data_IF_082119120038
#
_entry.id   IF_082119120038
#
_cell.length_a   1.000
_cell.length_b   1.000
_cell.length_c   1.000
_cell.angle_alpha   90.00
_cell.angle_beta   90.00
_cell.angle_gamma   90.00
#
_symmetry.space_group_name_H-M   'P 1'
#
loop_
_entity.id
_entity.type
_entity.pdbx_description
1 polymer ?
#
# COMPACT_ATOMS: atom_id res chain seq x y z
N UNK A 1 -40.13 11.49 9.27
CA UNK A 1 -39.93 12.01 7.88
C UNK A 1 -38.52 10.84 7.84
N UNK A 2 -38.56 10.15 6.76
CA UNK A 2 -37.27 9.29 6.12
C UNK A 2 -35.72 10.43 5.89
N UNK A 3 -35.19 10.07 7.14
CA UNK A 3 -33.69 10.59 6.99
C UNK A 3 -32.99 10.22 5.67
N UNK A 4 -33.03 10.75 4.30
CA UNK A 4 -32.20 10.43 3.91
C UNK A 4 -30.88 10.18 3.66
N UNK A 5 -30.51 9.03 3.21
CA UNK A 5 -28.68 8.80 3.28
C UNK A 5 -28.22 8.48 2.35
N UNK A 6 -26.54 9.28 2.02
CA UNK A 6 -26.10 9.44 0.74
C UNK A 6 -24.87 8.66 0.93
N UNK A 7 -23.89 7.87 -0.20
CA UNK A 7 -22.91 7.88 0.08
C UNK A 7 -22.11 8.86 -0.11
N UNK A 8 -20.93 8.96 0.85
CA UNK A 8 -19.94 10.04 0.33
C UNK A 8 -18.49 9.53 0.95
N UNK A 9 -17.13 10.25 0.48
CA UNK A 9 -15.94 9.77 0.77
C UNK A 9 -15.23 11.29 1.16
N UNK A 10 -14.61 10.29 2.57
CA UNK A 10 -13.41 11.93 3.23
C UNK A 10 -12.22 11.17 3.26
N UNK A 11 -11.75 12.23 2.69
CA UNK A 11 -10.15 12.00 2.12
C UNK A 11 -9.42 13.05 2.96
N UNK A 12 -8.52 12.81 4.05
CA UNK A 12 -7.80 13.66 4.90
C UNK A 12 -6.38 13.53 5.14
N UNK A 13 -6.15 14.51 5.59
CA UNK A 13 -4.24 14.74 5.86
C UNK A 13 -4.59 15.34 7.15
N UNK A 14 -3.49 14.33 8.03
CA UNK A 14 -3.30 14.86 9.64
C UNK A 14 -2.04 15.28 9.22
N UNK A 15 -1.35 16.43 10.74
CA UNK A 15 -0.01 16.27 10.58
C UNK A 15 0.83 15.90 10.66
N UNK A 16 2.03 16.26 10.17
CA UNK A 16 3.34 15.30 10.03
C UNK A 16 4.18 15.26 11.45
N UNK A 17 3.70 16.85 12.24
CA UNK A 17 4.83 16.62 12.97
C UNK A 17 4.26 16.18 14.09
N UNK A 18 3.03 15.23 14.16
CA UNK A 18 2.68 13.84 15.42
C UNK A 18 2.70 13.00 15.33
N UNK A 19 3.35 12.12 16.84
CA UNK A 19 3.68 10.56 16.15
C UNK A 19 2.85 9.73 15.30
N UNK A 20 2.78 8.49 15.18
CA UNK A 20 1.99 7.48 14.93
C UNK A 20 0.88 7.17 15.19
N UNK A 21 1.10 6.62 16.28
CA UNK A 21 0.04 7.02 17.64
C UNK A 21 -0.72 7.84 17.71
N UNK A 22 -0.46 8.93 17.62
CA UNK A 22 -1.35 10.25 17.79
C UNK A 22 -1.99 10.49 16.73
N UNK A 23 -1.50 10.27 15.39
CA UNK A 23 -2.20 9.90 13.89
C UNK A 23 -3.77 8.84 13.81
N UNK A 24 -3.15 7.94 14.73
CA UNK A 24 -4.36 7.01 14.87
C UNK A 24 -5.46 7.21 15.39
N UNK A 25 -5.00 7.91 16.73
CA UNK A 25 -5.49 8.67 17.83
C UNK A 25 -6.97 9.27 17.13
N UNK A 26 -6.24 10.19 16.10
CA UNK A 26 -7.40 11.02 15.16
C UNK A 26 -8.18 10.36 14.12
N UNK A 27 -7.96 9.41 13.74
CA UNK A 27 -8.50 8.47 12.89
C UNK A 27 -9.57 7.93 13.46
N UNK A 28 -9.20 7.02 14.57
CA UNK A 28 -10.29 6.71 15.69
C UNK A 28 -11.81 7.95 16.20
N UNK A 29 -10.65 9.06 16.42
CA UNK A 29 -12.11 10.01 16.45
C UNK A 29 -12.34 10.22 15.41
N UNK A 30 -12.28 10.83 14.10
CA UNK A 30 -13.17 10.68 13.36
C UNK A 30 -14.00 9.79 13.37
N UNK A 31 -13.49 8.29 12.73
CA UNK A 31 -14.36 6.89 13.00
C UNK A 31 -15.67 7.47 14.03
N UNK A 32 -15.19 7.63 15.19
CA UNK A 32 -16.46 7.99 16.47
C UNK A 32 -17.06 8.83 15.76
N UNK A 33 -16.74 10.62 15.56
CA UNK A 33 -17.32 11.32 15.09
C UNK A 33 -18.74 10.86 13.93
N UNK A 34 -18.57 10.31 12.68
CA UNK A 34 -18.97 9.77 11.68
C UNK A 34 -20.19 8.71 12.26
N UNK A 35 -19.87 7.64 13.25
CA UNK A 35 -21.07 6.59 13.93
C UNK A 35 -21.67 7.27 15.20
N UNK A 36 -21.31 8.31 15.68
CA UNK A 36 -21.93 9.70 16.73
C UNK A 36 -23.39 9.92 15.77
N UNK A 37 -22.82 10.34 15.18
CA UNK A 37 -24.00 11.53 14.01
C UNK A 37 -24.88 9.95 13.52
N UNK A 38 -24.67 9.19 12.70
CA UNK A 38 -25.48 7.90 12.32
C UNK A 38 -25.28 7.40 11.28
N UNK A 39 -23.61 7.56 11.04
CA UNK A 39 -23.10 7.32 9.98
C UNK A 39 -22.42 5.71 9.89
N UNK A 40 -22.36 5.07 8.40
CA UNK A 40 -22.23 3.87 8.42
C UNK A 40 -21.28 3.42 7.55
N UNK A 41 -19.61 3.51 8.46
CA UNK A 41 -18.26 3.14 7.31
C UNK A 41 -18.58 1.92 6.27
N UNK A 42 -18.59 1.86 5.47
CA UNK A 42 -18.22 1.10 4.15
C UNK A 42 -17.06 0.42 4.18
N UNK A 43 -16.11 1.36 3.83
CA UNK A 43 -14.59 1.30 3.23
C UNK A 43 -14.15 2.07 4.17
N UNK A 44 -12.37 1.82 4.86
CA UNK A 44 -11.42 2.69 5.47
C UNK A 44 -10.52 1.89 4.59
N UNK A 45 -9.15 3.05 4.60
CA UNK A 45 -7.56 2.79 4.24
C UNK A 45 -7.39 3.59 5.50
N UNK A 46 -6.68 3.24 6.36
CA UNK A 46 -5.84 3.23 7.38
C UNK A 46 -5.11 4.66 7.27
N UNK A 47 -4.80 5.30 8.01
CA UNK A 47 -3.98 6.42 7.91
C UNK A 47 -2.46 5.68 8.26
N UNK A 48 -1.59 6.26 6.54
CA UNK A 48 -0.79 6.29 6.24
C UNK A 48 0.60 7.66 6.17
N UNK A 49 1.59 7.69 6.59
CA UNK A 49 2.72 8.40 6.00
C UNK A 49 2.73 8.49 4.93
N UNK A 50 2.69 9.65 4.54
CA UNK A 50 2.93 9.78 2.73
C UNK A 50 3.50 11.40 2.84
N UNK A 51 4.72 11.11 1.84
CA UNK A 51 5.35 12.64 0.93
C UNK A 51 4.57 13.16 0.21
N UNK A 52 4.60 14.73 0.92
CA UNK A 52 3.37 15.64 0.05
C UNK A 52 4.57 15.68 -0.81
N UNK A 53 3.66 16.33 -2.84
CA UNK A 53 4.53 16.85 -3.53
C UNK A 53 4.74 18.36 -3.82
N UNK A 54 4.29 19.02 -2.66
CA UNK A 54 4.49 20.43 -1.83
C UNK A 54 4.42 20.49 -0.79
N UNK A 55 4.84 21.07 0.09
CA UNK A 55 5.10 21.73 1.61
C UNK A 55 3.36 22.03 1.60
N UNK A 56 2.46 21.62 2.73
CA UNK A 56 1.18 21.77 3.01
C UNK A 56 1.06 22.42 4.50
N UNK A 57 1.26 23.83 4.90
CA UNK A 57 1.38 24.35 6.30
C UNK A 57 3.39 24.18 6.52
N UNK A 58 3.76 24.39 5.55
CA UNK A 58 5.26 24.03 5.88
C UNK A 58 5.54 22.45 6.44
N UNK A 59 4.52 22.01 6.22
CA UNK A 59 4.90 20.06 6.43
C UNK A 59 5.06 19.56 4.85
N UNK A 60 6.48 18.77 4.82
CA UNK A 60 6.90 17.98 3.55
C UNK A 60 5.76 16.65 3.16
N UNK A 61 6.05 16.18 4.40
CA UNK A 61 5.51 14.92 4.80
C UNK A 61 3.99 15.32 5.60
N UNK A 62 2.48 14.10 5.66
CA UNK A 62 1.40 14.17 6.13
C UNK A 62 1.22 12.25 6.58
N UNK A 63 0.11 12.37 7.75
CA UNK A 63 -0.49 10.96 7.42
C UNK A 63 -1.90 11.26 6.76
N UNK A 64 -1.77 10.21 5.64
CA UNK A 64 -3.39 10.16 5.27
C UNK A 64 -4.03 9.37 5.06
N UNK A 65 -5.27 9.76 5.32
CA UNK A 65 -6.39 8.46 5.25
C UNK A 65 -7.44 9.12 5.00
N UNK A 66 -8.60 7.30 4.12
CA UNK A 66 -9.61 7.89 3.78
C UNK A 66 -11.03 7.13 4.57
N UNK A 67 -11.97 7.39 4.50
CA UNK A 67 -13.32 6.89 4.66
C UNK A 67 -13.99 6.89 3.53
N UNK A 68 -14.82 5.88 3.55
CA UNK A 68 -16.21 5.81 2.57
C UNK A 68 -17.20 5.18 3.53
N UNK A 69 -18.22 6.03 3.26
CA UNK A 69 -19.29 5.93 4.64
C UNK A 69 -20.71 6.13 3.75
N UNK A 70 -21.87 5.88 4.39
CA UNK A 70 -23.26 5.95 4.23
C UNK A 70 -23.54 7.00 5.18
N UNK A 71 -24.48 8.23 5.06
CA UNK A 71 -24.73 9.47 5.84
C UNK A 71 -25.48 9.97 5.72
N UNK A 72 -26.33 10.49 6.87
CA UNK A 72 -28.00 11.33 6.30
C UNK A 72 -27.30 13.22 5.86
N UNK A 73 -28.29 13.12 4.93
CA UNK A 73 -27.95 14.01 4.40
C UNK A 73 -27.95 15.67 4.67
N UNK A 74 -28.92 15.15 6.15
CA UNK A 74 -29.41 16.46 6.95
C UNK A 74 -28.30 17.24 7.95
N UNK A 75 -27.00 15.84 8.23
CA UNK A 75 -26.60 15.96 8.98
C UNK A 75 -24.83 16.77 8.82
N UNK A 76 -25.16 16.71 7.59
CA UNK A 76 -23.43 16.49 6.69
C UNK A 76 -22.78 17.37 7.06
N UNK A 77 -23.45 19.11 7.26
CA UNK A 77 -22.73 20.33 7.65
C UNK A 77 -22.54 20.12 9.37
N UNK A 78 -23.15 19.63 9.92
CA UNK A 78 -22.77 19.24 11.48
C UNK A 78 -21.18 18.48 11.44
N UNK A 79 -21.01 17.22 10.39
CA UNK A 79 -20.00 17.08 10.31
C UNK A 79 -18.87 17.90 9.77
N UNK A 80 -19.36 18.55 8.78
CA UNK A 80 -18.18 19.34 8.50
C UNK A 80 -17.48 19.89 9.86
N UNK A 81 -18.57 20.98 10.18
CA UNK A 81 -18.14 21.67 11.80
C UNK A 81 -17.34 20.75 12.46
N UNK A 82 -17.37 19.91 12.67
CA UNK A 82 -17.09 18.74 13.84
C UNK A 82 -15.67 18.38 12.98
N UNK A 83 -14.86 18.08 11.64
CA UNK A 83 -14.43 17.52 11.28
C UNK A 83 -13.17 19.43 11.04
N UNK A 84 -13.60 20.76 10.89
CA UNK A 84 -13.04 21.60 11.21
C UNK A 84 -12.02 22.00 12.64
N UNK A 85 -13.12 21.22 14.09
CA UNK A 85 -12.31 21.49 14.68
C UNK A 85 -11.25 20.67 14.71
N UNK A 86 -11.12 19.30 14.65
CA UNK A 86 -9.87 18.53 14.96
C UNK A 86 -8.76 19.03 14.07
N UNK A 87 -8.63 20.08 13.87
CA UNK A 87 -7.02 20.25 13.48
C UNK A 87 -6.15 19.59 12.40
N UNK A 88 -6.94 19.29 11.08
CA UNK A 88 -6.35 18.74 10.10
C UNK A 88 -5.93 19.73 9.37
N UNK A 89 -4.80 19.63 8.13
CA UNK A 89 -4.33 20.06 7.54
C UNK A 89 -4.62 20.41 6.36
N UNK A 90 -5.80 19.54 5.64
CA UNK A 90 -6.81 19.47 5.13
C UNK A 90 -7.50 18.10 5.20
N UNK A 91 -8.78 18.33 4.57
CA UNK A 91 -9.86 17.54 4.24
C UNK A 91 -10.54 17.72 3.56
N UNK A 92 -11.20 16.36 1.78
CA UNK A 92 -11.99 16.57 1.37
C UNK A 92 -13.42 15.95 1.48
N UNK A 93 -14.58 16.26 1.44
CA UNK A 93 -15.51 15.55 1.54
C UNK A 93 -16.71 15.54 0.25
N UNK A 94 -16.56 14.39 -0.42
CA UNK A 94 -17.09 14.55 -1.27
C UNK A 94 -18.46 13.50 -1.51
N UNK A 95 -19.21 14.04 -2.38
CA UNK A 95 -20.52 12.68 -2.57
C UNK A 95 -19.96 11.75 -3.73
N UNK A 96 -20.09 10.55 -2.81
CA UNK A 96 -19.57 9.65 -4.09
C UNK A 96 -20.93 8.32 -4.41
N UNK A 97 -21.05 8.24 -5.79
CA UNK A 97 -21.54 6.99 -5.99
C UNK A 97 -21.50 5.66 -5.38
N UNK A 98 -22.64 4.73 -4.93
CA UNK A 98 -22.12 3.49 -4.43
C UNK A 98 -22.03 2.72 -6.05
N UNK A 99 -20.64 2.91 -5.78
CA UNK A 99 -19.88 1.76 -6.32
C UNK A 99 -20.83 0.44 -6.22
N UNK A 100 -21.13 -0.71 -6.95
CA UNK A 100 -21.61 -2.07 -6.55
C UNK A 100 -20.45 -2.43 -6.74
N UNK A 101 -20.10 -3.12 -5.75
CA UNK A 101 -18.14 -3.63 -5.64
C UNK A 101 -18.90 -4.73 -6.85
N UNK A 102 -18.02 -4.32 -7.77
CA UNK A 102 -18.19 -5.17 -8.97
C UNK A 102 -17.10 -6.48 -8.82
N UNK A 103 -18.23 -7.75 -8.14
CA UNK A 103 -17.66 -9.19 -7.46
C UNK A 103 -16.60 -9.41 -8.40
N UNK A 104 -15.11 -9.46 -8.29
CA UNK A 104 -14.13 -9.26 -9.21
C UNK A 104 -14.28 -10.86 -9.74
N UNK A 105 -14.57 -10.20 -10.88
CA UNK A 105 -14.60 -11.83 -12.11
C UNK A 105 -13.29 -12.24 -12.20
N UNK A 106 -13.30 -13.16 -11.69
CA UNK A 106 -11.84 -14.02 -12.22
C UNK A 106 -11.81 -13.87 -13.61
N UNK A 107 -10.35 -13.36 -14.04
CA UNK A 107 -9.80 -13.39 -14.69
C UNK A 107 -9.32 -14.78 -15.53
N UNK A 108 -10.11 -15.61 -15.51
CA UNK A 108 -9.47 -17.14 -16.44
C UNK A 108 -8.14 -16.72 -17.04
N UNK A 109 -7.19 -16.46 -16.44
CA UNK A 109 -5.67 -16.80 -17.45
C UNK A 109 -5.69 -18.02 -17.95
N UNK A 110 -6.23 -17.57 -19.37
CA UNK A 110 -5.75 -19.03 -20.11
C UNK A 110 -4.31 -19.15 -20.25
N UNK A 111 -3.45 -19.76 -19.75
CA UNK A 111 -1.88 -20.33 -19.74
C UNK A 111 -1.85 -20.96 -21.30
N UNK A 112 -1.10 -20.27 -21.90
CA UNK A 112 -0.88 -20.53 -23.80
C UNK A 112 0.27 -21.41 -23.24
N UNK A 113 0.03 -22.18 -23.79
CA UNK A 113 1.43 -23.82 -23.63
C UNK A 113 1.93 -22.88 -25.15
N UNK A 114 3.10 -22.46 -25.35
CA UNK A 114 3.51 -22.37 -26.26
C UNK A 114 5.08 -23.68 -25.63
N UNK A 115 5.11 -24.90 -26.63
CA UNK A 115 6.38 -25.55 -26.91
C UNK A 115 7.51 -24.51 -27.38
N UNK A 116 8.36 -24.63 -26.35
CA UNK A 116 9.98 -24.05 -26.65
C UNK A 116 10.86 -25.22 -27.02
N UNK A 117 9.93 -26.39 -27.47
CA UNK A 117 11.05 -27.11 -27.98
C UNK A 117 11.22 -27.41 -29.66
N UNK A 118 10.76 -26.46 -30.26
CA UNK A 118 10.67 -26.85 -31.76
C UNK A 118 11.51 -25.82 -32.63
N UNK A 119 12.90 -25.16 -31.88
CA UNK A 119 13.78 -23.86 -32.35
C UNK A 119 15.08 -24.30 -32.19
N UNK A 120 15.38 -25.70 -31.99
CA UNK A 120 17.25 -25.87 -31.18
C UNK A 120 17.46 -26.94 -33.16
N UNK A 121 16.89 -27.34 -33.72
CA UNK A 121 17.49 -27.50 -35.23
C UNK A 121 17.72 -27.20 -35.90
N UNK A 122 18.26 -25.69 -36.22
CA UNK A 122 18.84 -25.43 -37.48
C UNK A 122 19.76 -24.47 -37.39
N UNK A 123 21.36 -25.12 -36.80
CA UNK A 123 22.32 -24.53 -37.61
C UNK A 123 23.69 -25.34 -36.81
N UNK A 124 23.96 -26.22 -37.37
CA UNK A 124 25.32 -26.93 -37.54
C UNK A 124 25.40 -26.46 -38.84
N UNK A 125 26.71 -25.20 -38.70
CA UNK A 125 28.12 -25.56 -39.44
C UNK A 125 29.42 -24.68 -38.90
N UNK A 126 29.90 -25.49 -38.30
CA UNK A 126 31.67 -25.01 -38.41
C UNK A 126 32.10 -24.35 -39.06
N UNK A 127 33.13 -23.49 -39.34
CA UNK A 127 34.61 -23.27 -39.23
C UNK A 127 35.33 -23.37 -37.67
N UNK A 128 36.59 -23.81 -37.53
CA UNK A 128 37.40 -23.35 -36.38
C UNK A 128 37.94 -22.24 -36.66
N UNK A 129 38.52 -21.52 -35.56
CA UNK A 129 39.91 -20.98 -35.57
C UNK A 129 40.27 -20.42 -34.11
N UNK A 130 41.56 -20.66 -34.33
CA UNK A 130 42.65 -20.74 -33.12
C UNK A 130 43.65 -19.67 -32.17
N UNK A 131 42.60 -19.18 -31.03
CA UNK A 131 44.12 -18.77 -30.10
C UNK A 131 44.11 -18.38 -28.81
N UNK A 132 45.72 -18.82 -28.63
CA UNK A 132 45.93 -19.31 -27.17
C UNK A 132 45.98 -17.94 -26.28
N UNK A 133 45.53 -18.61 -25.19
CA UNK A 133 45.79 -17.70 -23.78
C UNK A 133 46.04 -17.04 -23.52
N UNK A 134 45.52 -16.41 -22.50
CA UNK A 134 46.28 -15.45 -21.21
C UNK A 134 45.53 -15.73 -19.62
N UNK A 135 45.61 -15.98 -18.42
CA UNK A 135 45.18 -16.53 -17.00
C UNK A 135 44.50 -14.88 -16.39
N UNK A 136 43.31 -14.81 -15.82
CA UNK A 136 43.34 -15.13 -14.51
C UNK A 136 41.51 -14.75 -14.08
N UNK A 137 41.39 -15.86 -13.00
CA UNK A 137 41.26 -16.09 -11.54
C UNK A 137 39.62 -15.76 -10.90
N UNK A 138 39.00 -16.26 -10.28
CA UNK A 138 38.96 -17.30 -9.32
C UNK A 138 36.96 -17.15 -8.76
N UNK A 139 36.27 -18.33 -8.33
CA UNK A 139 35.41 -18.04 -7.92
C UNK A 139 35.81 -19.27 -6.33
N UNK A 140 36.22 -18.80 -5.15
CA UNK A 140 36.45 -18.85 -4.02
C UNK A 140 35.93 -18.32 -2.60
N UNK A 141 35.08 -17.59 -3.02
CA UNK A 141 34.64 -17.01 -2.09
C UNK A 141 33.18 -17.14 -1.46
N UNK A 142 33.17 -18.42 -2.14
CA UNK A 142 31.51 -18.42 -1.69
C UNK A 142 31.06 -19.67 -0.19
N UNK A 143 32.40 -20.85 -0.58
CA UNK A 143 32.08 -21.56 0.58
C UNK A 143 32.69 -21.34 1.68
N UNK A 144 33.54 -20.37 2.04
CA UNK A 144 33.85 -20.18 3.38
C UNK A 144 32.65 -19.57 4.26
N UNK A 145 31.97 -18.84 3.75
CA UNK A 145 31.11 -18.15 4.58
C UNK A 145 29.59 -19.30 4.51
N UNK A 146 29.54 -20.49 3.95
CA UNK A 146 28.71 -21.22 4.62
C UNK A 146 29.19 -22.41 6.04
N UNK A 147 30.37 -22.60 6.08
CA UNK A 147 30.67 -23.16 7.07
C UNK A 147 31.09 -22.15 8.27
N UNK A 148 31.32 -21.01 8.47
CA UNK A 148 31.27 -20.17 9.57
C UNK A 148 29.69 -19.79 10.00
N UNK A 149 28.39 -20.42 9.11
CA UNK A 149 26.92 -20.07 9.54
C UNK A 149 26.98 -21.35 10.60
N UNK A 150 27.31 -22.60 9.71
CA UNK A 150 27.00 -23.57 10.71
C UNK A 150 27.96 -24.02 12.45
N UNK A 151 28.70 -23.32 12.49
CA UNK A 151 29.42 -23.27 13.85
C UNK A 151 28.88 -22.42 14.23
N UNK A 152 28.36 -21.32 13.54
CA UNK A 152 27.48 -20.55 15.02
C UNK A 152 26.31 -21.02 15.20
N UNK A 153 25.54 -22.19 14.40
CA UNK A 153 24.24 -22.75 15.27
C UNK A 153 24.54 -23.74 16.05
N UNK A 154 25.90 -24.45 16.01
CA UNK A 154 26.07 -25.71 17.05
C UNK A 154 26.28 -24.80 18.26
N UNK A 155 26.93 -23.81 18.61
CA UNK A 155 27.05 -23.24 19.89
C UNK A 155 25.94 -22.52 20.09
N UNK A 156 25.19 -22.32 19.74
CA UNK A 156 23.73 -21.76 19.96
C UNK A 156 22.72 -22.75 20.56
N UNK A 157 22.97 -24.28 20.18
CA UNK A 157 22.25 -25.26 20.44
C UNK A 157 23.02 -26.17 21.29
N UNK A 158 24.02 -26.07 21.62
CA UNK A 158 24.63 -26.57 22.70
C UNK A 158 24.99 -26.08 24.27
N UNK A 159 23.76 -24.88 24.35
CA UNK A 159 23.88 -24.55 26.33
C UNK A 159 21.82 -24.37 26.11
#
# INVERSE_FOLDING_TARGET
>A
METEKKSYELNYLSKGDVDETEAQKTEAGIRKIIEDEGGIITDENPCQKQILSYPVEKSDWAYFGSFRFIFPVEKISSLEKSLKKIGLLRFLLSKTKRTRETSKKSVKIKKKRQSLAEKLETNLHLPQEKIQTKESASPASETLQVEEIDKKLEEILGK
#
